data_IF_970388032941
#
_entry.id   IF_970388032941
#
_cell.length_a   1.000
_cell.length_b   1.000
_cell.length_c   1.000
_cell.angle_alpha   90.00
_cell.angle_beta   90.00
_cell.angle_gamma   90.00
#
_symmetry.space_group_name_H-M   'P 1'
#
loop_
_entity.id
_entity.type
_entity.pdbx_description
1 polymer ?
#
# COMPACT_ATOMS: atom_id res chain seq x y z
N UNK A 1 31.64 0.37 -15.03
CA UNK A 1 30.16 -0.55 -14.27
C UNK A 1 30.74 -1.75 -14.08
N UNK A 2 30.43 -1.59 -12.07
CA UNK A 2 30.65 -3.31 -12.47
C UNK A 2 28.81 -3.38 -11.69
N UNK A 3 28.56 -5.05 -12.38
CA UNK A 3 27.23 -5.64 -12.32
C UNK A 3 27.44 -6.04 -11.05
N UNK A 4 26.74 -6.21 -9.98
CA UNK A 4 26.44 -6.67 -8.31
C UNK A 4 25.58 -7.82 -8.52
N UNK A 5 26.16 -9.06 -9.04
CA UNK A 5 24.83 -10.27 -9.11
C UNK A 5 25.00 -10.60 -7.65
N UNK A 6 23.55 -10.03 -6.97
CA UNK A 6 23.13 -10.86 -5.54
C UNK A 6 23.01 -12.26 -5.87
N UNK A 7 23.94 -13.19 -5.18
CA UNK A 7 23.24 -14.71 -5.32
C UNK A 7 22.55 -14.66 -4.21
N UNK A 8 21.17 -15.45 -3.89
CA UNK A 8 20.29 -15.54 -3.79
C UNK A 8 20.58 -17.12 -3.80
N UNK A 9 20.66 -17.77 -2.17
CA UNK A 9 21.18 -18.98 -2.41
C UNK A 9 19.89 -19.90 -1.76
N UNK A 10 19.37 -20.72 -2.84
CA UNK A 10 17.81 -21.47 -2.66
C UNK A 10 18.35 -22.51 -1.87
N UNK A 11 18.04 -22.14 -0.81
CA UNK A 11 17.93 -23.71 0.00
C UNK A 11 16.54 -24.72 -0.62
N UNK A 12 17.40 -25.59 -0.95
CA UNK A 12 16.62 -26.97 -1.66
C UNK A 12 15.84 -27.81 -0.36
N UNK A 13 14.61 -27.24 -0.62
CA UNK A 13 13.97 -28.58 0.71
C UNK A 13 13.57 -29.63 -0.13
N UNK A 14 14.13 -30.70 0.54
CA UNK A 14 14.53 -32.04 0.06
C UNK A 14 13.21 -32.59 0.45
N UNK A 15 11.89 -33.46 -0.52
CA UNK A 15 10.69 -34.12 -0.51
C UNK A 15 10.88 -35.26 0.97
N UNK A 16 11.50 -35.50 1.49
CA UNK A 16 11.92 -36.59 2.29
C UNK A 16 11.16 -36.62 3.78
N UNK A 17 11.73 -35.09 4.32
CA UNK A 17 11.22 -34.73 5.60
C UNK A 17 9.48 -34.39 6.17
N UNK A 18 8.92 -34.86 5.43
CA UNK A 18 7.21 -34.65 5.32
C UNK A 18 7.12 -36.04 6.25
N UNK A 19 7.90 -36.29 7.83
CA UNK A 19 7.68 -37.38 8.35
C UNK A 19 7.66 -36.68 10.22
N UNK A 20 6.45 -37.69 10.14
CA UNK A 20 6.25 -37.52 12.18
C UNK A 20 6.33 -36.70 12.23
N UNK A 21 5.22 -35.56 13.00
CA UNK A 21 4.65 -35.08 13.80
C UNK A 21 3.30 -35.67 14.80
N UNK A 22 3.34 -36.50 15.53
CA UNK A 22 2.56 -36.95 16.51
C UNK A 22 2.11 -36.09 16.84
N UNK A 23 0.52 -36.05 17.44
CA UNK A 23 -0.34 -35.41 18.52
C UNK A 23 -0.66 -33.94 18.65
N UNK A 24 -1.36 -33.67 17.83
CA UNK A 24 -2.33 -32.82 17.86
C UNK A 24 -4.16 -32.65 17.75
N UNK A 25 -5.42 -32.76 18.56
CA UNK A 25 -6.15 -33.04 17.59
C UNK A 25 -6.70 -32.06 16.59
N UNK A 26 -6.77 -32.07 15.46
CA UNK A 26 -7.11 -31.32 14.99
C UNK A 26 -8.69 -30.98 14.77
N UNK A 27 -9.10 -29.42 15.00
CA UNK A 27 -10.88 -29.23 14.73
C UNK A 27 -10.92 -28.75 13.07
N UNK A 28 -11.84 -29.20 12.13
CA UNK A 28 -11.53 -28.95 10.70
C UNK A 28 -11.98 -28.01 9.82
N UNK A 29 -12.51 -26.93 10.70
CA UNK A 29 -13.44 -25.57 9.39
C UNK A 29 -12.67 -24.32 10.00
N UNK A 30 -11.77 -23.84 11.02
CA UNK A 30 -10.88 -22.53 11.22
C UNK A 30 -9.69 -22.46 10.30
N UNK A 31 -8.96 -23.64 10.25
CA UNK A 31 -7.77 -23.94 9.36
C UNK A 31 -7.81 -23.31 8.05
N UNK A 32 -8.84 -23.18 7.50
CA UNK A 32 -8.79 -23.88 6.26
C UNK A 32 -8.70 -22.15 5.86
N UNK A 33 -9.60 -21.48 6.45
CA UNK A 33 -9.66 -19.86 5.87
C UNK A 33 -8.34 -19.04 6.63
N UNK A 34 -7.58 -19.53 7.36
CA UNK A 34 -6.46 -18.99 7.92
C UNK A 34 -5.39 -19.41 6.22
N UNK A 35 -5.36 -20.98 5.98
CA UNK A 35 -4.54 -21.30 5.33
C UNK A 35 -4.67 -20.34 3.82
N UNK A 36 -5.55 -20.26 3.55
CA UNK A 36 -6.43 -19.64 2.23
C UNK A 36 -6.01 -17.76 2.07
N UNK A 37 -6.19 -17.33 2.88
CA UNK A 37 -5.40 -15.91 3.05
C UNK A 37 -3.73 -16.09 3.08
N UNK A 38 -3.65 -17.07 3.96
CA UNK A 38 -1.77 -17.00 3.81
C UNK A 38 -1.56 -17.27 2.92
N UNK A 39 -2.09 -18.21 2.41
CA UNK A 39 -1.79 -18.85 0.80
C UNK A 39 -2.20 -17.63 -0.56
N UNK A 40 -3.55 -16.82 -0.22
CA UNK A 40 -3.22 -15.43 -1.09
C UNK A 40 -1.95 -14.76 -1.04
N UNK A 41 -2.00 -14.20 0.44
CA UNK A 41 -0.28 -13.50 0.50
C UNK A 41 0.72 -13.85 -0.06
N UNK A 42 0.68 -15.05 0.62
CA UNK A 42 2.01 -15.74 -0.45
C UNK A 42 2.52 -16.01 -1.92
N UNK A 43 1.30 -16.24 -2.36
CA UNK A 43 1.25 -16.00 -3.62
C UNK A 43 0.66 -14.68 -4.54
N UNK A 44 0.55 -13.40 -3.54
CA UNK A 44 1.19 -12.41 -4.26
C UNK A 44 1.87 -11.96 -4.06
N UNK A 45 3.37 -12.25 -3.25
CA UNK A 45 4.47 -12.05 -3.25
C UNK A 45 5.58 -12.65 -4.08
N UNK A 46 5.05 -14.03 -4.40
CA UNK A 46 5.93 -14.63 -5.26
C UNK A 46 5.84 -14.84 -6.88
N UNK A 47 4.63 -14.72 -6.96
CA UNK A 47 4.21 -14.51 -8.83
C UNK A 47 4.56 -13.63 -9.39
N UNK A 48 5.40 -12.04 -8.51
CA UNK A 48 5.38 -10.96 -8.91
C UNK A 48 7.14 -10.63 -9.35
N UNK A 49 7.80 -11.45 -8.74
CA UNK A 49 9.44 -10.90 -9.30
C UNK A 49 9.66 -11.09 -10.42
N UNK A 50 8.74 -11.83 -11.80
CA UNK A 50 9.01 -11.98 -13.46
C UNK A 50 8.31 -11.52 -13.85
N UNK A 51 6.97 -10.88 -13.61
CA UNK A 51 5.58 -10.44 -14.79
C UNK A 51 6.34 -8.90 -14.63
N UNK A 52 6.63 -8.40 -16.06
CA UNK A 52 6.72 -6.93 -16.83
C UNK A 52 4.95 -6.73 -15.87
N UNK A 53 5.50 -5.42 -15.13
CA UNK A 53 3.96 -4.93 -13.92
C UNK A 53 3.06 -4.36 -15.60
N UNK A 54 1.74 -4.92 -15.51
CA UNK A 54 0.77 -4.25 -16.51
C UNK A 54 0.52 -2.96 -16.64
N UNK A 55 0.92 -2.51 -18.02
CA UNK A 55 0.96 -0.94 -18.37
C UNK A 55 -0.22 -0.23 -17.55
N UNK A 56 0.39 0.62 -16.50
CA UNK A 56 -1.02 1.02 -15.99
C UNK A 56 -1.54 2.27 -17.03
N UNK A 57 -2.91 2.02 -16.82
CA UNK A 57 -3.48 3.08 -17.50
C UNK A 57 -3.63 4.85 -16.59
N UNK A 58 -2.64 5.73 -16.64
CA UNK A 58 -2.15 6.88 -16.29
C UNK A 58 -3.08 7.57 -16.79
N UNK A 59 -3.90 7.66 -17.96
CA UNK A 59 -4.72 8.98 -18.10
C UNK A 59 -6.41 8.79 -17.25
N UNK A 60 -6.61 7.45 -17.23
CA UNK A 60 -7.62 7.28 -16.50
C UNK A 60 -7.36 7.84 -15.31
N UNK A 61 -6.24 7.25 -14.40
CA UNK A 61 -6.27 8.02 -13.07
C UNK A 61 -5.75 9.64 -13.16
N UNK A 62 -4.90 9.90 -13.76
CA UNK A 62 -4.61 11.37 -13.46
C UNK A 62 -6.32 11.75 -13.43
N UNK A 63 -7.16 11.84 -14.63
CA UNK A 63 -8.34 12.00 -14.53
C UNK A 63 -9.30 12.05 -13.53
N UNK A 64 -9.13 10.80 -12.90
CA UNK A 64 -9.94 10.14 -11.94
C UNK A 64 -9.28 11.20 -10.60
N UNK A 65 -7.94 11.54 -10.61
CA UNK A 65 -7.64 11.99 -9.05
C UNK A 65 -7.75 13.37 -9.12
N UNK A 66 -7.63 13.97 -10.59
CA UNK A 66 -8.51 15.28 -10.88
C UNK A 66 -9.89 16.06 -10.65
N UNK A 67 -10.83 15.05 -10.31
CA UNK A 67 -11.77 15.10 -10.08
C UNK A 67 -11.68 15.06 -8.21
N UNK A 68 -10.86 14.82 -7.52
CA UNK A 68 -10.56 14.86 -6.25
C UNK A 68 -10.39 16.45 -5.81
N UNK A 69 -11.40 17.12 -5.44
CA UNK A 69 -11.00 18.24 -5.18
C UNK A 69 -10.69 18.60 -3.82
N UNK A 70 -8.93 18.81 -3.56
CA UNK A 70 -8.64 18.72 -2.39
C UNK A 70 -8.26 19.87 -1.90
N UNK A 71 -9.00 20.25 -0.52
CA UNK A 71 -9.58 21.30 -0.05
C UNK A 71 -9.71 20.88 1.54
N UNK A 72 -9.74 22.35 2.32
CA UNK A 72 -9.07 21.94 3.91
C UNK A 72 -10.32 20.87 4.65
N UNK A 73 -11.93 20.48 3.88
CA UNK A 73 -12.83 20.02 4.40
C UNK A 73 -12.83 18.20 3.83
N UNK A 74 -12.03 18.36 2.14
CA UNK A 74 -11.49 16.69 2.34
C UNK A 74 -9.98 16.04 2.20
N UNK A 75 -9.47 16.87 2.92
CA UNK A 75 -8.02 16.93 2.47
C UNK A 75 -7.40 15.82 4.01
N UNK A 76 -8.40 15.71 5.16
CA UNK A 76 -8.41 14.82 6.17
C UNK A 76 -9.77 13.59 5.93
N UNK A 77 -9.71 14.21 5.20
CA UNK A 77 -10.83 12.28 4.42
C UNK A 77 -9.52 10.82 4.53
N UNK A 78 -8.22 10.92 3.90
CA UNK A 78 -7.28 10.23 3.86
C UNK A 78 -7.54 9.35 5.27
N UNK A 79 -7.11 10.29 6.69
CA UNK A 79 -6.37 9.61 7.70
C UNK A 79 -7.39 9.45 8.17
N UNK A 80 -8.81 9.78 8.05
CA UNK A 80 -10.19 9.44 8.31
C UNK A 80 -10.22 7.66 8.12
N UNK A 81 -10.07 7.92 6.97
CA UNK A 81 -10.36 6.38 6.17
C UNK A 81 -8.86 5.14 6.43
N UNK A 82 -7.76 5.38 6.94
CA UNK A 82 -6.54 4.95 7.33
C UNK A 82 -6.74 4.64 8.95
N UNK A 83 -7.25 5.56 9.70
CA UNK A 83 -7.95 4.73 10.78
C UNK A 83 -9.06 4.22 11.18
N UNK A 84 -9.93 4.24 10.11
CA UNK A 84 -11.20 3.28 10.28
C UNK A 84 -10.78 2.00 9.50
N UNK A 85 -9.90 1.76 8.63
CA UNK A 85 -9.48 0.53 7.80
C UNK A 85 -8.31 -0.45 8.33
N UNK A 86 -7.75 0.70 9.01
CA UNK A 86 -6.17 0.27 9.36
C UNK A 86 -6.04 0.97 10.81
N UNK A 87 -6.82 0.63 12.35
CA UNK A 87 -6.95 1.12 13.26
C UNK A 87 -5.49 0.94 14.20
N UNK A 88 -4.58 -0.08 13.92
CA UNK A 88 -3.07 0.32 14.33
C UNK A 88 -2.20 0.92 13.38
N UNK A 89 -2.82 1.98 12.59
CA UNK A 89 -1.82 3.13 11.94
C UNK A 89 -2.15 4.50 12.98
N UNK A 90 -3.05 4.40 13.67
CA UNK A 90 -3.45 5.49 14.68
C UNK A 90 -2.33 6.24 15.27
N UNK A 91 -1.37 4.55 15.71
CA UNK A 91 -0.45 5.08 17.09
C UNK A 91 1.12 6.00 16.58
N UNK A 92 0.79 6.24 15.31
CA UNK A 92 2.07 6.56 14.63
C UNK A 92 1.75 8.25 14.44
N UNK A 93 0.61 8.43 14.53
CA UNK A 93 -0.06 9.86 14.00
C UNK A 93 -0.41 10.58 15.56
N UNK A 94 -0.20 9.66 16.87
CA UNK A 94 -0.66 10.32 17.82
C UNK A 94 -2.40 10.27 18.01
N UNK A 95 -3.00 9.35 17.60
CA UNK A 95 -4.30 9.09 17.11
C UNK A 95 -5.21 7.90 17.88
N UNK A 96 -4.54 7.57 19.00
CA UNK A 96 -5.22 6.18 19.23
C UNK A 96 -6.64 6.30 19.39
N UNK A 97 -6.66 7.63 20.86
CA UNK A 97 -7.65 8.43 21.25
C UNK A 97 -8.67 8.48 20.68
N UNK A 98 -8.34 9.40 19.32
CA UNK A 98 -9.50 10.49 18.57
C UNK A 98 -9.89 9.29 17.48
N UNK A 99 -11.30 9.69 17.83
CA UNK A 99 -12.57 9.03 16.95
C UNK A 99 -12.14 9.67 15.82
N UNK A 100 -11.85 8.51 14.89
CA UNK A 100 -11.96 8.65 13.06
C UNK A 100 -13.11 9.67 12.23
N UNK A 101 -13.79 9.52 12.97
CA UNK A 101 -14.75 10.30 12.06
C UNK A 101 -14.68 12.05 13.03
N UNK A 102 -14.24 12.26 13.84
CA UNK A 102 -12.90 14.00 14.04
C UNK A 102 -12.08 14.00 13.49
N UNK A 103 -11.32 13.46 13.03
CA UNK A 103 -10.12 13.29 12.17
C UNK A 103 -9.90 14.50 11.61
N UNK A 104 -11.46 14.86 10.30
CA UNK A 104 -10.94 15.51 9.35
C UNK A 104 -11.21 17.43 9.71
N UNK A 105 -11.80 17.38 11.20
CA UNK A 105 -11.49 18.36 12.48
C UNK A 105 -10.32 19.26 12.14
N UNK A 106 -9.44 18.58 12.88
CA UNK A 106 -8.17 18.23 13.47
C UNK A 106 -7.01 18.92 12.24
N UNK A 107 -6.40 20.47 12.55
CA UNK A 107 -5.73 20.75 11.69
C UNK A 107 -4.40 20.19 11.04
N UNK A 108 -3.83 19.20 12.30
CA UNK A 108 -2.75 18.31 11.99
C UNK A 108 -3.19 17.14 10.82
N UNK A 109 -4.72 16.62 10.83
CA UNK A 109 -4.61 15.75 9.35
C UNK A 109 -5.12 16.39 8.44
N UNK A 110 -5.45 17.48 8.38
CA UNK A 110 -5.64 18.60 7.44
C UNK A 110 -4.67 18.76 6.55
N UNK A 111 -3.29 18.82 7.20
CA UNK A 111 -2.22 19.46 6.87
C UNK A 111 -1.03 18.05 6.15
N UNK A 112 -1.34 17.06 7.34
CA UNK A 112 -0.78 15.90 6.39
C UNK A 112 -1.66 15.23 5.39
N UNK A 113 -3.01 15.28 5.61
CA UNK A 113 -3.93 14.63 4.51
C UNK A 113 -3.40 15.57 3.29
N UNK A 114 -3.28 16.84 3.04
CA UNK A 114 -3.06 17.59 2.05
C UNK A 114 -1.68 17.35 1.08
N UNK A 115 -0.47 17.22 2.20
CA UNK A 115 0.37 17.00 1.95
C UNK A 115 0.63 15.19 1.03
N UNK A 116 0.27 14.04 2.14
CA UNK A 116 0.33 13.14 1.15
C UNK A 116 -0.86 12.55 -0.09
N UNK A 117 -2.09 13.46 0.30
CA UNK A 117 -2.68 13.01 -0.70
C UNK A 117 -2.15 13.51 -2.42
N UNK A 118 -1.58 14.83 -2.35
CA UNK A 118 -0.37 15.00 -3.37
C UNK A 118 0.42 14.06 -3.83
N UNK A 119 1.14 13.53 -3.12
CA UNK A 119 2.09 12.26 -3.30
C UNK A 119 1.14 11.17 -4.11
N UNK A 120 0.08 10.73 -3.76
CA UNK A 120 -1.03 9.97 -4.66
C UNK A 120 -1.33 10.36 -5.84
N UNK A 121 -1.35 11.96 -5.99
CA UNK A 121 -1.88 12.30 -7.41
C UNK A 121 -0.75 12.45 -8.29
N UNK A 122 0.39 12.60 -7.74
CA UNK A 122 1.47 12.97 -8.68
C UNK A 122 1.87 11.38 -9.15
N UNK A 123 1.57 10.13 -8.79
CA UNK A 123 2.05 9.14 -8.98
C UNK A 123 1.57 8.62 -10.72
N UNK A 124 0.58 8.91 -10.90
CA UNK A 124 0.33 8.10 -12.49
C UNK A 124 1.58 9.19 -13.63
N UNK A 125 1.47 10.51 -12.92
CA UNK A 125 2.44 11.22 -14.23
C UNK A 125 3.67 11.10 -14.38
N UNK A 126 4.52 10.11 -13.15
CA UNK A 126 5.85 10.23 -13.09
C UNK A 126 6.11 8.67 -13.15
N UNK A 127 4.67 7.82 -13.61
CA UNK A 127 5.17 6.13 -13.30
C UNK A 127 6.02 5.91 -14.07
N UNK A 128 6.14 6.01 -15.26
CA UNK A 128 7.30 5.66 -16.52
C UNK A 128 8.48 6.08 -16.51
N UNK A 129 9.04 7.40 -15.86
CA UNK A 129 10.04 8.71 -15.24
C UNK A 129 10.95 7.87 -14.20
N UNK A 130 11.85 6.80 -14.57
CA UNK A 130 12.86 6.08 -13.63
C UNK A 130 12.79 7.15 -12.42
N UNK A 131 13.86 8.27 -12.89
CA UNK A 131 14.29 9.25 -11.97
C UNK A 131 13.18 10.13 -11.19
N UNK A 132 11.88 10.68 -11.56
CA UNK A 132 10.79 11.59 -11.28
C UNK A 132 10.25 10.17 -10.22
N UNK A 133 10.26 9.08 -10.81
CA UNK A 133 9.16 7.59 -9.82
C UNK A 133 9.85 7.65 -8.51
N UNK A 134 11.01 6.95 -8.83
CA UNK A 134 11.84 7.14 -7.37
C UNK A 134 12.00 8.46 -6.50
N UNK A 135 11.85 9.44 -7.15
CA UNK A 135 11.82 11.14 -6.32
C UNK A 135 10.39 11.20 -5.69
N UNK A 136 9.33 10.77 -6.07
CA UNK A 136 7.92 11.08 -5.73
C UNK A 136 7.99 9.56 -4.75
N UNK A 137 8.21 8.57 -4.71
CA UNK A 137 8.59 7.59 -4.02
C UNK A 137 9.22 8.13 -2.68
N UNK A 138 10.10 8.65 -2.74
CA UNK A 138 11.09 9.08 -1.59
C UNK A 138 10.11 10.32 -0.56
N UNK A 139 9.25 10.46 -1.41
CA UNK A 139 8.30 11.83 -0.49
C UNK A 139 7.57 10.98 0.43
N UNK A 140 7.02 9.64 -0.01
CA UNK A 140 6.59 8.87 1.11
C UNK A 140 6.73 8.07 2.05
N UNK A 141 8.55 7.75 1.53
CA UNK A 141 9.55 7.33 2.25
C UNK A 141 9.80 8.46 3.55
N UNK A 142 10.12 9.59 3.34
CA UNK A 142 10.36 10.89 3.87
C UNK A 142 9.35 10.90 5.59
N UNK A 143 8.19 10.99 4.60
CA UNK A 143 6.66 11.03 5.33
C UNK A 143 6.17 10.32 6.52
N UNK A 144 6.84 8.71 5.89
CA UNK A 144 6.80 7.77 6.76
C UNK A 144 7.55 7.72 7.69
N UNK A 145 8.97 8.36 7.71
CA UNK A 145 9.94 8.09 8.34
C UNK A 145 9.99 9.18 9.37
N UNK A 146 9.63 10.56 9.43
CA UNK A 146 9.20 11.64 9.98
C UNK A 146 7.85 11.62 10.59
N UNK A 147 6.74 10.13 10.28
CA UNK A 147 5.74 10.33 11.36
C UNK A 147 6.12 8.52 12.18
N UNK A 148 7.34 8.03 12.04
CA UNK A 148 7.86 6.51 12.72
C UNK A 148 6.87 5.37 12.18
N UNK A 149 6.49 5.84 10.76
CA UNK A 149 5.46 4.49 10.41
C UNK A 149 6.47 3.73 9.43
N UNK A 150 6.80 2.52 9.49
CA UNK A 150 7.44 1.43 8.96
C UNK A 150 7.09 1.18 7.46
N UNK A 151 7.97 1.35 6.62
CA UNK A 151 7.52 1.60 5.32
C UNK A 151 6.81 -0.06 4.72
N UNK A 152 7.00 -1.20 5.56
CA UNK A 152 6.11 -1.97 5.35
C UNK A 152 5.15 -2.17 5.54
N UNK A 153 4.16 -1.16 6.36
CA UNK A 153 2.81 -0.89 6.18
C UNK A 153 1.97 0.33 4.99
N UNK A 154 3.42 0.40 3.94
CA UNK A 154 2.85 1.22 2.73
C UNK A 154 1.18 0.36 2.35
N UNK A 155 1.55 -0.94 2.46
CA UNK A 155 0.59 -1.98 1.53
C UNK A 155 -1.00 -1.35 2.22
N UNK A 156 -1.22 -1.03 3.39
CA UNK A 156 -2.02 -0.43 4.19
C UNK A 156 -2.47 0.72 3.40
N UNK A 157 -1.91 1.92 3.14
CA UNK A 157 -2.47 3.19 2.54
C UNK A 157 -3.14 2.77 1.56
N UNK A 158 -3.30 1.80 0.53
CA UNK A 158 -4.05 2.12 -0.67
C UNK A 158 -5.87 1.89 -0.67
N UNK A 159 -5.79 1.30 0.43
CA UNK A 159 -7.49 0.86 1.06
C UNK A 159 -7.81 2.12 1.55
N UNK A 160 -7.04 2.95 2.29
CA UNK A 160 -7.62 4.36 3.36
C UNK A 160 -7.87 5.54 1.75
N UNK A 161 -7.13 5.26 1.11
CA UNK A 161 -6.50 6.57 -0.17
C UNK A 161 -7.58 6.37 -1.45
N UNK A 162 -8.02 4.24 -1.82
CA UNK A 162 -9.39 4.15 -2.60
C UNK A 162 -10.55 4.30 -2.03
N UNK A 163 -10.77 4.52 -0.61
CA UNK A 163 -11.95 5.11 0.17
C UNK A 163 -12.21 6.35 0.19
N UNK A 164 -10.84 6.98 0.37
CA UNK A 164 -11.01 8.61 -0.34
C UNK A 164 -11.54 8.95 -1.23
N UNK A 165 -11.09 8.65 -2.46
CA UNK A 165 -11.09 8.73 -3.95
C UNK A 165 -12.88 8.56 -4.17
N UNK A 166 -13.28 7.44 -3.76
CA UNK A 166 -15.06 6.88 -3.61
C UNK A 166 -15.36 8.12 -3.46
N UNK A 167 -15.37 8.35 -2.01
CA UNK A 167 -16.51 9.61 -1.55
C UNK A 167 -15.40 11.25 -2.36
N UNK A 168 -14.66 11.25 -2.58
CA UNK A 168 -14.20 13.05 -3.20
C UNK A 168 -14.30 12.90 -4.51
N UNK A 169 -14.08 12.11 -5.29
CA UNK A 169 -13.67 12.23 -6.39
C UNK A 169 -14.77 11.44 -7.57
N UNK A 170 -15.93 11.15 -6.68
CA UNK A 170 -17.25 11.12 -7.51
C UNK A 170 -17.48 9.33 -7.37
N UNK A 171 -16.67 8.48 -6.55
CA UNK A 171 -17.07 7.28 -6.50
C UNK A 171 -15.67 6.48 -7.72
N UNK A 172 -15.45 5.35 -7.52
CA UNK A 172 -13.90 4.77 -7.98
C UNK A 172 -15.23 3.69 -8.85
N UNK A 173 -14.89 3.61 -10.12
CA UNK A 173 -15.23 2.23 -11.46
C UNK A 173 -14.49 1.09 -10.29
N UNK A 174 -14.63 -0.25 -11.23
CA UNK A 174 -13.86 -1.40 -11.25
C UNK A 174 -12.60 -1.11 -11.62
N UNK A 175 -12.63 -0.80 -12.87
CA UNK A 175 -11.06 0.02 -13.99
C UNK A 175 -10.27 0.76 -13.04
N UNK A 176 -11.30 1.62 -12.65
CA UNK A 176 -9.99 3.08 -11.82
C UNK A 176 -9.19 2.24 -10.20
N UNK A 177 -10.36 1.28 -10.09
CA UNK A 177 -9.73 0.36 -8.87
C UNK A 177 -8.58 -0.30 -8.75
N UNK A 178 -8.94 -0.86 -10.24
CA UNK A 178 -7.75 -2.33 -10.80
C UNK A 178 -6.67 -1.31 -10.89
N UNK A 179 -6.48 -0.02 -11.72
CA UNK A 179 -5.01 0.71 -12.17
C UNK A 179 -4.92 0.99 -11.08
N UNK A 180 -5.61 2.13 -9.89
CA UNK A 180 -4.74 2.29 -8.60
C UNK A 180 -4.23 1.28 -7.96
N UNK A 181 -4.76 0.22 -7.28
CA UNK A 181 -4.27 -1.08 -7.19
C UNK A 181 -3.15 -1.61 -7.90
N UNK A 182 -2.72 -1.56 -9.06
CA UNK A 182 -1.50 -1.75 -9.62
C UNK A 182 -0.62 -1.03 -9.69
N UNK A 183 -1.03 0.46 -9.72
CA UNK A 183 0.28 1.34 -9.45
C UNK A 183 1.13 1.41 -8.08
N UNK A 184 -0.11 0.98 -6.99
CA UNK A 184 0.87 1.11 -5.79
C UNK A 184 1.14 -0.30 -5.33
N UNK A 185 0.53 -1.42 -6.22
CA UNK A 185 1.68 -2.51 -6.02
C UNK A 185 3.04 -2.27 -6.72
N UNK A 186 2.94 -1.51 -7.29
CA UNK A 186 4.27 -1.19 -8.08
C UNK A 186 5.44 -0.16 -7.69
N UNK A 187 4.61 0.32 -7.06
CA UNK A 187 5.08 1.71 -5.59
C UNK A 187 6.02 0.79 -4.77
N UNK A 188 4.99 -0.24 -4.29
CA UNK A 188 5.41 -1.04 -2.70
C UNK A 188 6.41 -1.83 -3.64
N UNK A 189 6.35 -3.00 -5.05
CA UNK A 189 7.38 -3.82 -5.12
C UNK A 189 8.68 -2.99 -5.29
N UNK A 190 8.88 -1.90 -5.85
CA UNK A 190 10.31 -0.79 -6.32
C UNK A 190 10.68 -0.48 -5.25
N UNK A 191 10.44 0.25 -4.11
CA UNK A 191 10.61 0.37 -2.84
C UNK A 191 11.00 -0.68 -2.43
N UNK A 192 10.73 -1.56 -2.34
CA UNK A 192 11.27 -2.91 -1.97
C UNK A 192 12.30 -3.44 -2.72
N UNK A 193 12.46 -3.29 -4.19
CA UNK A 193 13.79 -3.80 -4.48
C UNK A 193 15.19 -2.88 -4.47
N UNK A 194 14.54 -1.87 -3.77
CA UNK A 194 15.59 -0.29 -3.18
C UNK A 194 15.67 -0.70 -1.94
N UNK A 195 15.65 -1.37 -1.60
CA UNK A 195 15.88 -1.74 0.07
C UNK A 195 15.77 -0.80 1.12
N UNK A 196 14.31 -0.14 0.84
CA UNK A 196 14.10 0.90 1.76
C UNK A 196 12.90 0.47 2.84
N UNK A 197 12.78 -0.93 2.54
CA UNK A 197 11.85 -1.52 4.01
C UNK A 197 13.42 -2.70 4.62
#
# INVERSE_FOLDING_TARGET
MPQILAKCSYGSINPSELGVISGIHYHPIEDIVQLKIHAANKMFCAHNFFRPFPMVNKDLLKKHASQYKLTKDTAGEYHKQLFKLHPEMAKYYDAEDIDPDSIPKAMKFVMLGQQELQFFFRLPDVVDQDRQWRSALSSFKETFSDNNVPLNEFNKVTDAFLAAMEKNAGGVTPEQKKEWEELLAKAYADMKTWGWY
#
